data_IF_069613074557
#
_entry.id   IF_069613074557
#
_cell.length_a   1.000
_cell.length_b   1.000
_cell.length_c   1.000
_cell.angle_alpha   90.00
_cell.angle_beta   90.00
_cell.angle_gamma   90.00
#
_symmetry.space_group_name_H-M   'P 1'
#
loop_
_entity.id
_entity.type
_entity.pdbx_description
1 polymer ?
#
# COMPACT_ATOMS: atom_id res chain seq x y z
N UNK A 1 -29.78 27.90 6.91
CA UNK A 1 -28.61 28.11 6.05
C UNK A 1 -27.93 26.60 5.88
N UNK A 2 -28.17 26.24 4.74
CA UNK A 2 -27.91 25.41 4.04
C UNK A 2 -27.95 25.84 2.55
N UNK A 3 -26.71 26.01 1.69
CA UNK A 3 -26.66 26.43 0.32
C UNK A 3 -25.03 26.55 0.23
N UNK A 4 -24.22 26.26 0.11
CA UNK A 4 -23.20 26.21 -0.98
C UNK A 4 -21.97 24.96 -1.00
N UNK A 5 -22.45 23.94 -0.93
CA UNK A 5 -21.40 22.34 -0.55
C UNK A 5 -21.97 21.92 -1.88
N UNK A 6 -22.09 22.33 -2.86
CA UNK A 6 -22.45 21.36 -4.05
C UNK A 6 -21.72 21.90 -5.24
N UNK A 7 -20.60 22.50 -5.38
CA UNK A 7 -19.97 22.64 -6.08
C UNK A 7 -18.78 23.03 -5.84
N UNK A 8 -17.90 21.94 -5.05
CA UNK A 8 -16.89 21.81 -5.05
C UNK A 8 -16.16 19.72 -5.82
N UNK A 9 -16.86 19.42 -6.17
CA UNK A 9 -16.41 18.09 -6.39
C UNK A 9 -16.98 17.49 -7.89
N UNK A 10 -17.18 18.44 -8.69
CA UNK A 10 -17.19 18.11 -10.82
C UNK A 10 -16.03 18.96 -11.41
N UNK A 11 -15.63 19.68 -10.55
CA UNK A 11 -14.28 20.13 -11.37
C UNK A 11 -12.87 19.74 -10.25
N UNK A 12 -12.76 18.11 -9.70
CA UNK A 12 -12.14 17.68 -9.83
C UNK A 12 -11.31 16.97 -10.87
N UNK A 13 -10.80 17.78 -11.65
CA UNK A 13 -10.93 17.33 -13.16
C UNK A 13 -10.01 16.36 -13.71
N UNK A 14 -10.97 15.19 -14.50
CA UNK A 14 -9.72 14.43 -15.27
C UNK A 14 -8.58 15.15 -16.00
N UNK A 15 -8.61 16.11 -16.13
CA UNK A 15 -6.93 16.60 -16.56
C UNK A 15 -5.84 16.95 -15.71
N UNK A 16 -6.62 17.41 -14.04
CA UNK A 16 -5.81 17.15 -12.38
C UNK A 16 -5.19 15.64 -13.00
N UNK A 17 -5.58 14.10 -13.02
CA UNK A 17 -5.52 12.99 -12.75
C UNK A 17 -4.80 12.80 -13.76
N UNK A 18 -5.04 13.12 -15.21
CA UNK A 18 -3.94 12.95 -16.18
C UNK A 18 -2.35 13.67 -15.94
N UNK A 19 -2.41 14.95 -15.90
CA UNK A 19 -1.41 15.53 -15.90
C UNK A 19 -0.27 14.87 -14.32
N UNK A 20 -0.87 14.50 -13.31
CA UNK A 20 -0.30 13.82 -11.99
C UNK A 20 0.05 12.64 -13.07
N UNK A 21 -0.36 11.46 -13.46
CA UNK A 21 -0.20 10.80 -13.83
C UNK A 21 1.33 10.92 -15.05
N UNK A 22 1.15 11.78 -15.12
CA UNK A 22 2.79 12.29 -16.53
C UNK A 22 3.62 12.88 -15.83
N UNK A 23 3.59 13.42 -14.39
CA UNK A 23 4.60 13.76 -13.62
C UNK A 23 4.83 13.19 -12.50
N UNK A 24 4.60 11.64 -12.17
CA UNK A 24 4.32 10.91 -11.32
C UNK A 24 5.37 9.90 -11.28
N UNK A 25 6.68 9.71 -10.81
CA UNK A 25 7.62 8.49 -11.04
C UNK A 25 6.43 7.19 -10.54
N UNK A 26 7.41 6.25 -11.27
CA UNK A 26 7.58 4.98 -11.20
C UNK A 26 7.22 4.71 -9.87
N UNK A 27 5.93 3.99 -9.60
CA UNK A 27 5.15 3.79 -8.69
C UNK A 27 4.80 2.45 -8.61
N UNK A 28 4.55 1.36 -7.21
CA UNK A 28 4.06 0.46 -7.48
C UNK A 28 2.84 0.19 -6.18
N UNK A 29 1.88 -0.05 -6.91
CA UNK A 29 1.01 -0.22 -5.62
C UNK A 29 -0.26 -1.11 -5.37
N UNK A 30 0.31 -1.90 -4.54
CA UNK A 30 -0.71 -3.18 -4.30
C UNK A 30 -1.55 -3.40 -3.03
N UNK A 31 -3.01 -3.51 -3.47
CA UNK A 31 -3.78 -3.73 -2.25
C UNK A 31 -3.75 -5.52 -2.08
N UNK A 32 -4.51 -5.51 -0.86
CA UNK A 32 -4.49 -6.77 -0.47
C UNK A 32 -6.38 -7.44 -1.11
N UNK A 33 -7.11 -6.34 -0.96
CA UNK A 33 -8.19 -6.40 -1.27
C UNK A 33 -8.55 -6.05 -3.10
N UNK A 34 -9.39 -6.23 -3.63
CA UNK A 34 -10.11 -5.11 -4.72
C UNK A 34 -11.76 -4.38 -3.84
N UNK A 35 -11.73 -3.28 -4.41
CA UNK A 35 -12.78 -2.79 -4.35
C UNK A 35 -14.26 -2.95 -3.42
N UNK A 36 -14.72 -2.83 -2.25
CA UNK A 36 -15.77 -3.65 -1.73
C UNK A 36 -15.71 -4.94 -1.07
N UNK A 37 -14.02 -5.45 -1.25
CA UNK A 37 -14.12 -6.93 -0.68
C UNK A 37 -13.60 -6.75 0.92
N UNK A 38 -13.77 -7.40 1.84
CA UNK A 38 -12.56 -7.66 2.83
C UNK A 38 -11.58 -8.72 2.76
N UNK A 39 -10.60 -8.20 3.79
CA UNK A 39 -9.42 -9.14 3.34
C UNK A 39 -9.44 -10.39 4.08
N UNK A 40 -8.61 -11.43 3.63
CA UNK A 40 -8.54 -12.76 4.19
C UNK A 40 -7.60 -13.03 5.53
N UNK A 41 -7.57 -13.37 6.51
CA UNK A 41 -6.47 -13.11 7.80
C UNK A 41 -6.76 -14.15 8.00
N UNK A 42 -5.40 -14.78 8.47
CA UNK A 42 -5.27 -16.28 9.17
C UNK A 42 -4.49 -15.60 10.28
N UNK A 43 -4.62 -16.29 11.65
CA UNK A 43 -4.05 -16.15 12.64
C UNK A 43 -3.39 -16.70 12.80
N UNK A 44 -2.54 -17.79 11.96
CA UNK A 44 -1.07 -18.27 12.29
C UNK A 44 -0.38 -17.74 10.69
N UNK A 45 -0.65 -17.23 9.98
CA UNK A 45 0.17 -16.63 8.72
C UNK A 45 0.23 -15.55 8.28
N UNK A 46 -0.70 -14.53 8.88
CA UNK A 46 -1.27 -13.07 8.85
C UNK A 46 -2.37 -12.83 7.60
N UNK A 47 -2.18 -11.84 6.78
CA UNK A 47 -2.95 -11.64 6.20
C UNK A 47 -2.52 -12.60 4.72
N UNK A 48 -2.76 -12.77 3.65
CA UNK A 48 -2.33 -13.31 2.42
C UNK A 48 -1.72 -12.48 1.87
N UNK A 49 -1.56 -11.47 1.75
CA UNK A 49 -0.45 -10.56 0.69
C UNK A 49 0.75 -9.82 1.65
N UNK A 50 0.59 -10.18 3.05
CA UNK A 50 1.80 -10.40 3.92
C UNK A 50 2.62 -11.73 3.46
N UNK A 51 1.39 -12.46 3.67
CA UNK A 51 2.59 -14.21 3.43
C UNK A 51 2.82 -13.92 1.84
N UNK A 52 2.62 -13.36 1.39
CA UNK A 52 2.96 -13.46 -0.47
C UNK A 52 4.19 -12.76 -0.48
N UNK A 53 4.19 -11.41 -0.03
CA UNK A 53 5.20 -10.30 0.29
C UNK A 53 6.53 -11.25 1.22
N UNK A 54 6.22 -11.78 2.16
CA UNK A 54 7.03 -12.53 2.92
C UNK A 54 8.35 -13.33 2.23
N UNK A 55 7.27 -14.69 0.83
CA UNK A 55 7.62 -15.25 0.21
C UNK A 55 8.69 -15.00 -0.69
N UNK A 56 8.09 -14.00 -1.41
CA UNK A 56 9.35 -13.56 -2.16
C UNK A 56 10.43 -12.57 -1.52
N UNK A 57 10.31 -11.83 -0.68
CA UNK A 57 11.25 -11.41 0.06
C UNK A 57 12.33 -12.86 0.78
N UNK A 58 11.63 -13.91 1.36
CA UNK A 58 12.31 -14.85 1.60
C UNK A 58 13.01 -15.55 0.45
N UNK A 59 12.17 -15.93 -1.07
CA UNK A 59 13.40 -16.02 -1.98
C UNK A 59 14.54 -15.59 -2.85
N UNK A 60 13.90 -14.19 -2.66
CA UNK A 60 14.86 -12.84 -2.73
C UNK A 60 15.95 -12.95 -2.57
N UNK A 61 16.47 -13.94 -0.87
CA UNK A 61 17.72 -14.01 -0.74
C UNK A 61 18.67 -15.22 -1.38
N UNK A 62 18.19 -16.20 -1.85
CA UNK A 62 18.50 -17.33 -2.71
C UNK A 62 18.39 -17.09 -4.40
N UNK A 63 17.89 -16.06 -5.10
CA UNK A 63 17.61 -16.05 -6.02
C UNK A 63 16.65 -14.39 -6.68
N UNK A 64 16.52 -14.23 -7.93
CA UNK A 64 15.71 -13.22 -8.36
C UNK A 64 14.80 -13.27 -8.66
N UNK A 65 13.55 -12.58 -7.60
CA UNK A 65 12.39 -12.78 -7.71
C UNK A 65 11.43 -11.37 -8.26
N UNK A 66 10.78 -11.65 -9.13
CA UNK A 66 10.12 -10.95 -9.63
C UNK A 66 9.21 -10.40 -9.02
N UNK A 67 8.66 -9.74 -8.56
CA UNK A 67 7.09 -9.37 -7.85
C UNK A 67 6.11 -8.82 -8.36
N UNK A 68 6.30 -8.27 -9.58
CA UNK A 68 5.07 -8.55 -10.10
C UNK A 68 4.46 -9.85 -11.07
N UNK A 69 5.29 -10.61 -11.03
CA UNK A 69 5.19 -12.00 -12.05
C UNK A 69 4.65 -12.73 -11.03
N UNK A 70 5.61 -12.71 -9.36
CA UNK A 70 5.19 -13.35 -8.78
C UNK A 70 3.54 -13.37 -8.15
N UNK A 71 2.84 -12.13 -7.72
CA UNK A 71 1.94 -11.16 -7.68
C UNK A 71 0.57 -11.70 -8.64
N UNK A 72 1.25 -11.33 -10.16
CA UNK A 72 -0.26 -11.81 -11.69
C UNK A 72 0.01 -13.31 -11.01
N UNK A 73 0.88 -14.29 -10.93
CA UNK A 73 0.34 -15.79 -10.70
C UNK A 73 -0.59 -15.97 -9.77
N UNK A 74 -0.41 -15.56 -8.42
CA UNK A 74 -1.18 -15.59 -7.46
C UNK A 74 -2.78 -14.88 -7.23
N UNK A 75 -2.32 -13.58 -8.38
CA UNK A 75 -3.77 -13.44 -8.54
C UNK A 75 -5.13 -14.45 -9.63
N UNK A 76 -4.17 -15.03 -10.45
CA UNK A 76 -4.41 -16.06 -11.39
C UNK A 76 -4.77 -16.99 -10.75
N UNK A 77 -4.29 -17.98 -10.41
CA UNK A 77 -4.11 -19.16 -9.86
C UNK A 77 -5.11 -19.07 -8.05
N UNK A 78 -5.80 -17.82 -7.60
CA UNK A 78 -5.88 -18.36 -6.06
C UNK A 78 -7.59 -17.30 -6.15
N UNK A 79 -7.85 -17.06 -7.72
CA UNK A 79 -9.25 -15.86 -7.76
C UNK A 79 -8.94 -14.69 -6.76
N UNK A 80 -7.96 -15.14 -6.16
CA UNK A 80 -7.92 -13.43 -5.20
C UNK A 80 -8.34 -12.16 -5.24
N UNK A 81 -8.78 -11.43 -4.34
CA UNK A 81 -8.88 -9.83 -4.80
C UNK A 81 -7.82 -9.00 -4.56
N UNK A 82 -6.54 -9.44 -4.83
CA UNK A 82 -5.49 -8.66 -4.58
C UNK A 82 -5.22 -7.76 -6.31
N UNK A 83 -5.37 -6.42 -5.79
CA UNK A 83 -5.14 -5.43 -6.73
C UNK A 83 -3.75 -4.70 -7.26
N UNK A 84 -3.51 -4.82 -8.25
CA UNK A 84 -2.07 -4.07 -8.47
C UNK A 84 -1.82 -3.08 -9.68
N UNK A 85 -2.05 -1.89 -9.08
CA UNK A 85 -1.59 -0.79 -9.82
C UNK A 85 -0.08 -0.38 -10.69
N UNK A 86 0.17 0.13 -11.39
CA UNK A 86 1.77 0.25 -12.32
C UNK A 86 1.57 1.43 -12.43
N UNK A 87 2.05 2.53 -11.88
CA UNK A 87 1.94 4.00 -12.56
C UNK A 87 3.00 4.45 -12.64
N UNK A 88 3.33 4.39 -14.01
CA UNK A 88 5.00 4.78 -14.80
C UNK A 88 6.17 3.75 -14.21
N UNK A 89 5.75 2.44 -14.22
CA UNK A 89 6.70 1.81 -13.60
C UNK A 89 7.45 1.19 -14.79
N UNK A 90 8.64 1.75 -15.20
CA UNK A 90 9.56 1.34 -16.22
C UNK A 90 10.65 0.07 -15.96
N UNK A 91 11.04 0.04 -14.79
CA UNK A 91 12.04 -0.78 -14.38
C UNK A 91 11.22 -2.46 -13.66
N UNK A 92 11.77 -3.69 -14.09
CA UNK A 92 11.10 -4.88 -13.04
C UNK A 92 11.28 -4.42 -11.30
N UNK A 93 10.63 -4.65 -10.50
CA UNK A 93 10.64 -5.13 -9.18
C UNK A 93 10.99 -6.24 -8.68
N UNK A 94 12.40 -6.17 -8.56
CA UNK A 94 12.87 -7.90 -8.38
C UNK A 94 13.96 -7.81 -6.94
N UNK A 95 13.43 -8.93 -6.23
CA UNK A 95 13.95 -9.08 -4.86
C UNK A 95 15.15 -10.25 -4.94
N UNK A 96 16.41 -9.54 -4.53
CA UNK A 96 17.71 -10.41 -4.99
C UNK A 96 18.31 -9.67 -6.24
N UNK A 97 19.30 -10.27 -6.53
CA UNK A 97 20.89 -9.72 -7.62
C UNK A 97 19.80 -10.29 -8.75
N UNK A 98 19.67 -9.51 -9.94
CA UNK A 98 19.46 -9.38 -11.01
C UNK A 98 20.14 -8.79 -11.98
N UNK A 99 20.73 -9.62 -13.57
CA UNK A 99 21.28 -8.26 -14.39
C UNK A 99 19.95 -7.67 -15.59
N UNK A 100 18.73 -7.57 -15.20
CA UNK A 100 17.92 -7.09 -15.75
C UNK A 100 17.67 -5.59 -15.32
N UNK A 101 16.89 -4.59 -16.37
CA UNK A 101 16.46 -3.18 -16.11
C UNK A 101 15.71 -3.62 -14.78
N UNK A 102 16.53 -3.52 -13.74
CA UNK A 102 15.57 -3.48 -12.82
C UNK A 102 16.09 -1.95 -11.48
N UNK A 103 14.76 -1.68 -10.73
CA UNK A 103 15.01 -0.87 -9.68
C UNK A 103 15.86 -1.13 -8.41
N UNK A 104 17.20 -0.76 -7.90
CA UNK A 104 17.69 -0.90 -6.93
C UNK A 104 17.19 -0.75 -5.88
N UNK A 105 17.26 -1.75 -5.05
CA UNK A 105 16.35 -2.32 -3.81
C UNK A 105 16.62 -2.03 -2.36
N UNK A 106 18.23 -1.95 -2.88
CA UNK A 106 19.57 -1.93 -1.42
C UNK A 106 18.91 -0.52 -0.97
N UNK A 107 19.27 -0.40 0.51
CA UNK A 107 19.37 1.00 1.42
C UNK A 107 18.16 1.26 1.18
N UNK A 108 17.33 0.65 1.06
CA UNK A 108 15.70 1.34 0.95
C UNK A 108 15.07 1.38 2.57
N UNK A 109 14.43 2.83 2.44
CA UNK A 109 13.80 3.14 3.51
C UNK A 109 12.16 2.60 3.80
N UNK A 110 11.04 1.78 4.69
CA UNK A 110 10.41 1.60 4.86
C UNK A 110 9.49 1.77 5.95
N UNK A 111 8.15 2.15 5.53
CA UNK A 111 7.48 3.01 6.69
C UNK A 111 6.29 2.00 6.54
N UNK A 112 5.75 1.74 8.18
CA UNK A 112 4.48 0.79 8.58
C UNK A 112 3.75 1.71 9.67
N UNK A 113 2.85 2.03 8.87
CA UNK A 113 1.39 2.44 9.20
C UNK A 113 0.53 1.10 9.90
N UNK A 114 0.43 0.86 11.36
CA UNK A 114 -0.59 0.06 11.86
C UNK A 114 -1.49 0.78 12.35
N UNK A 115 -2.98 0.04 12.31
CA UNK A 115 -4.32 0.57 13.01
C UNK A 115 -4.94 -0.42 13.21
N UNK A 116 -5.09 -0.66 14.84
CA UNK A 116 -5.73 -1.99 15.11
C UNK A 116 -6.48 -1.91 16.13
N UNK A 117 -6.80 -0.34 16.16
CA UNK A 117 -7.67 0.23 16.99
C UNK A 117 -8.09 1.52 16.75
N UNK A 118 -9.93 1.10 16.80
CA UNK A 118 -10.96 2.67 15.48
C UNK A 118 -11.54 3.11 16.85
N UNK A 119 -12.24 4.19 16.76
CA UNK A 119 -13.20 4.93 17.20
C UNK A 119 -13.91 3.73 16.88
N UNK A 120 -15.64 4.33 17.45
CA UNK A 120 -16.69 3.60 16.82
C UNK A 120 -17.16 4.39 16.18
N UNK A 121 -17.82 3.92 15.17
CA UNK A 121 -18.60 2.76 14.79
C UNK A 121 -17.66 1.59 13.82
N UNK A 122 -16.48 1.62 13.78
CA UNK A 122 -15.27 0.47 13.28
C UNK A 122 -14.70 -0.13 14.44
N UNK A 123 -15.57 -1.49 14.13
CA UNK A 123 -15.52 -2.57 14.74
C UNK A 123 -13.99 -2.86 14.94
N UNK A 124 -13.20 -3.42 16.00
CA UNK A 124 -11.81 -3.99 16.42
C UNK A 124 -11.93 -5.35 14.66
N UNK A 125 -11.64 -5.24 14.28
CA UNK A 125 -11.11 -6.52 13.21
C UNK A 125 -9.60 -6.47 12.44
N UNK A 126 -8.99 -7.57 12.92
CA UNK A 126 -8.54 -8.52 12.54
C UNK A 126 -6.95 -8.27 11.95
N UNK A 127 -6.34 -7.20 12.29
CA UNK A 127 -4.91 -7.37 12.17
C UNK A 127 -3.89 -8.09 13.44
N UNK A 128 -3.58 -9.44 12.71
CA UNK A 128 -2.52 -9.82 13.71
C UNK A 128 -1.13 -9.73 13.24
N UNK A 129 -0.45 -9.51 14.74
CA UNK A 129 0.73 -9.05 14.81
C UNK A 129 2.09 -9.69 13.94
N UNK A 130 1.50 -10.95 13.48
CA UNK A 130 2.15 -11.72 12.57
C UNK A 130 2.11 -11.30 11.07
N UNK A 131 1.02 -10.52 10.59
CA UNK A 131 0.76 -9.88 9.30
C UNK A 131 2.04 -8.16 9.28
N UNK A 132 2.02 -7.92 10.54
CA UNK A 132 3.33 -6.73 10.79
C UNK A 132 4.37 -7.18 10.59
N UNK A 133 4.73 -8.61 11.43
CA UNK A 133 6.29 -8.63 11.38
C UNK A 133 6.63 -9.61 10.05
N UNK A 134 5.63 -9.92 9.38
CA UNK A 134 5.73 -11.04 8.11
C UNK A 134 6.61 -9.56 7.16
N UNK A 135 6.12 -8.21 7.29
CA UNK A 135 6.57 -7.00 6.44
C UNK A 135 7.59 -6.74 7.29
N UNK A 136 7.75 -6.40 8.53
CA UNK A 136 9.32 -5.92 9.50
C UNK A 136 10.21 -6.85 8.96
N UNK A 137 10.51 -8.33 9.79
CA UNK A 137 11.17 -8.89 9.60
C UNK A 137 11.56 -8.74 8.15
N UNK A 138 10.83 -9.17 7.23
CA UNK A 138 11.48 -9.57 6.04
C UNK A 138 12.41 -7.69 4.53
N UNK A 139 11.49 -6.71 5.20
CA UNK A 139 12.09 -6.11 5.02
C UNK A 139 13.34 -5.91 5.23
N UNK A 140 13.44 -5.51 6.81
CA UNK A 140 14.76 -5.64 7.28
C UNK A 140 15.90 -6.10 6.97
N UNK A 141 15.02 -7.69 6.80
CA UNK A 141 16.40 -8.85 6.49
C UNK A 141 17.08 -8.42 5.03
N UNK A 142 15.94 -7.47 3.74
CA UNK A 142 16.58 -7.33 2.96
C UNK A 142 17.36 -5.64 3.30
N UNK A 143 17.93 -5.29 4.02
CA UNK A 143 18.22 -4.05 4.30
C UNK A 143 17.58 -2.96 4.03
N UNK A 144 16.22 -2.94 4.34
CA UNK A 144 15.59 -1.67 4.69
C UNK A 144 15.80 -1.16 6.05
N UNK A 145 15.71 0.10 6.17
CA UNK A 145 15.80 0.75 7.39
C UNK A 145 14.07 0.90 7.61
N UNK A 146 13.59 0.21 8.74
CA UNK A 146 12.73 0.02 8.97
C UNK A 146 11.85 0.61 10.10
N UNK A 147 10.67 1.39 9.66
CA UNK A 147 10.45 2.01 10.85
C UNK A 147 8.83 2.25 11.19
N UNK A 148 8.38 1.33 12.42
CA UNK A 148 6.86 1.15 12.67
C UNK A 148 5.85 2.70 13.41
N UNK A 149 4.59 2.79 12.72
CA UNK A 149 3.50 3.27 13.49
C UNK A 149 3.01 2.65 14.27
N UNK A 150 2.39 3.21 14.94
CA UNK A 150 0.56 2.44 15.99
C UNK A 150 -0.19 2.99 15.81
N UNK A 151 -1.04 3.25 15.51
CA UNK A 151 -2.43 3.55 15.97
C UNK A 151 -2.53 4.96 15.75
N UNK A 152 -2.22 5.71 14.69
CA UNK A 152 -2.11 7.11 14.28
C UNK A 152 -3.52 7.28 13.65
N UNK A 153 -3.94 8.66 14.35
CA UNK A 153 -4.84 9.04 13.36
C UNK A 153 -4.71 8.97 11.87
N UNK A 154 -5.42 9.61 10.72
CA UNK A 154 -5.32 10.16 9.81
C UNK A 154 -4.66 11.42 9.92
N UNK A 155 -4.65 12.25 10.26
CA UNK A 155 -4.19 13.49 10.82
C UNK A 155 -2.29 13.16 10.54
N UNK A 156 -2.32 12.34 11.97
CA UNK A 156 -0.87 12.05 12.42
C UNK A 156 -0.49 11.06 11.21
N UNK A 157 -1.01 10.24 10.67
CA UNK A 157 -0.46 9.47 9.44
C UNK A 157 0.08 10.63 8.46
N UNK A 158 -0.43 11.35 7.85
CA UNK A 158 -0.27 12.35 6.81
C UNK A 158 0.85 13.32 7.09
N UNK A 159 1.01 13.50 8.03
CA UNK A 159 1.84 14.48 8.94
C UNK A 159 3.03 14.12 9.26
N UNK A 160 3.31 12.46 9.34
CA UNK A 160 4.60 12.34 10.03
C UNK A 160 4.95 11.47 8.59
N UNK A 161 4.15 11.29 7.11
CA UNK A 161 5.14 10.90 5.96
C UNK A 161 5.26 12.36 5.34
N UNK A 162 4.45 13.47 5.81
CA UNK A 162 5.20 14.70 5.41
C UNK A 162 6.96 15.24 5.90
N UNK A 163 6.67 14.99 7.13
CA UNK A 163 8.18 14.95 7.69
C UNK A 163 9.04 14.15 7.34
N UNK A 164 8.63 12.90 6.44
CA UNK A 164 9.89 12.21 6.22
C UNK A 164 10.08 12.71 4.77
N UNK A 165 8.85 12.98 4.19
CA UNK A 165 9.10 13.10 2.49
C UNK A 165 10.43 14.92 2.66
N UNK A 166 10.04 15.56 3.64
CA UNK A 166 10.79 16.87 3.12
C UNK A 166 11.81 16.84 4.16
N UNK A 167 11.99 15.59 5.39
CA UNK A 167 13.17 15.72 5.83
C UNK A 167 14.58 15.16 5.53
N UNK A 168 14.46 15.05 3.76
CA UNK A 168 15.98 14.60 3.33
C UNK A 168 16.36 13.34 3.39
N UNK A 169 16.00 12.68 4.56
CA UNK A 169 16.46 11.63 4.47
C UNK A 169 16.22 10.69 3.66
N UNK A 170 15.36 10.57 2.62
CA UNK A 170 15.25 9.76 1.36
C UNK A 170 16.30 9.63 0.68
N UNK A 171 16.99 10.62 0.00
CA UNK A 171 18.02 11.19 -0.55
C UNK A 171 19.29 9.73 -0.58
N UNK A 172 19.64 9.19 0.39
CA UNK A 172 20.31 7.87 0.85
C UNK A 172 19.76 6.58 0.23
N UNK A 173 18.52 6.63 0.14
CA UNK A 173 17.87 5.29 0.18
C UNK A 173 17.92 4.96 -1.39
N UNK A 174 17.80 3.98 -1.88
CA UNK A 174 17.02 3.73 -3.09
C UNK A 174 16.11 3.48 -3.71
N UNK A 175 15.40 2.91 -2.72
CA UNK A 175 13.54 2.81 -3.10
C UNK A 175 12.94 3.03 -1.41
N UNK A 176 12.05 3.49 -1.40
CA UNK A 176 10.84 3.83 -0.38
C UNK A 176 9.79 3.13 -0.54
N UNK A 177 9.55 2.31 0.33
CA UNK A 177 8.42 1.41 0.68
C UNK A 177 7.28 2.16 1.83
N UNK A 178 6.20 2.34 1.56
CA UNK A 178 4.78 2.46 2.21
C UNK A 178 3.82 1.07 2.49
N UNK A 179 3.95 0.96 3.89
CA UNK A 179 2.89 -0.14 3.99
C UNK A 179 2.00 0.30 4.87
N UNK A 180 0.77 0.13 4.78
CA UNK A 180 -0.59 0.81 5.40
C UNK A 180 -1.12 -0.79 5.37
N UNK A 181 -1.31 -0.62 7.02
CA UNK A 181 -2.12 -2.09 7.59
C UNK A 181 -3.48 -1.10 8.25
N UNK A 182 -4.51 -1.05 7.85
CA UNK A 182 -5.69 -0.18 8.28
C UNK A 182 -6.92 -0.98 7.82
N UNK A 183 -7.90 0.01 8.11
CA UNK A 183 -9.47 -0.34 7.07
C UNK A 183 -9.34 0.95 6.53
N UNK A 184 -10.24 0.22 4.85
CA UNK A 184 -10.32 1.30 3.76
C UNK A 184 -11.96 1.12 3.13
N UNK A 185 -11.95 2.00 2.54
CA UNK A 185 -13.25 2.40 1.81
C UNK A 185 -13.23 3.08 0.68
N UNK A 186 -14.15 2.69 -0.23
CA UNK A 186 -14.42 3.92 -1.43
C UNK A 186 -14.95 4.62 -1.38
N UNK A 187 -15.01 5.68 -1.33
CA UNK A 187 -16.57 6.84 -1.21
C UNK A 187 -16.38 7.84 -1.90
N UNK A 188 -17.93 7.43 -2.91
CA UNK A 188 -17.45 8.42 -4.21
C UNK A 188 -16.25 8.43 -5.13
N UNK A 189 -16.03 6.94 -5.52
CA UNK A 189 -14.88 6.35 -6.21
C UNK A 189 -13.26 6.83 -5.62
N UNK A 190 -13.21 7.42 -4.92
CA UNK A 190 -11.93 7.83 -4.07
C UNK A 190 -11.58 6.63 -3.08
N UNK A 191 -10.76 6.51 -3.03
CA UNK A 191 -10.03 5.18 -2.20
C UNK A 191 -9.43 5.92 -0.18
N UNK A 192 -10.09 5.72 0.16
CA UNK A 192 -10.03 6.12 1.81
C UNK A 192 -9.23 5.83 2.65
N UNK A 193 -8.51 5.76 3.38
CA UNK A 193 -8.03 5.39 4.47
C UNK A 193 -8.08 5.42 5.63
N UNK A 194 -8.99 4.92 6.44
CA UNK A 194 -9.01 5.33 8.13
C UNK A 194 -7.85 5.00 8.82
N UNK A 195 -7.97 6.36 9.85
CA UNK A 195 -6.97 6.58 11.10
C UNK A 195 -7.64 5.96 12.46
N UNK A 196 -7.26 5.72 13.70
CA UNK A 196 -7.50 5.23 14.39
C UNK A 196 -8.75 6.00 15.28
N UNK A 197 -8.71 7.48 14.44
CA UNK A 197 -9.90 8.16 14.83
C UNK A 197 -11.10 7.98 14.47
N UNK A 198 -11.12 7.06 13.47
CA UNK A 198 -12.35 6.91 12.33
C UNK A 198 -12.33 8.15 11.38
N UNK A 199 -11.64 8.80 11.76
CA UNK A 199 -11.25 9.84 10.64
C UNK A 199 -10.80 9.27 8.99
N UNK A 200 -11.00 9.50 7.54
CA UNK A 200 -9.93 8.69 6.51
C UNK A 200 -9.10 10.16 5.91
N UNK A 201 -8.29 9.22 5.48
CA UNK A 201 -7.29 10.62 3.95
C UNK A 201 -7.77 9.58 3.20
N UNK A 202 -7.62 10.37 1.89
CA UNK A 202 -7.68 10.33 0.45
C UNK A 202 -6.27 9.33 -0.09
N UNK A 203 -6.32 8.06 -0.61
CA UNK A 203 -4.68 7.47 -0.64
C UNK A 203 -4.64 8.29 -1.96
N UNK A 204 -4.82 9.91 -2.61
CA UNK A 204 -4.38 10.53 -3.49
C UNK A 204 -3.37 11.28 -3.15
N UNK A 205 -3.94 11.83 -2.12
CA UNK A 205 -3.43 12.76 -1.28
C UNK A 205 -1.71 12.05 -1.04
N UNK A 206 -1.27 10.71 -0.33
CA UNK A 206 -0.42 10.21 -0.02
C UNK A 206 0.57 9.88 -1.34
N UNK A 207 -0.46 9.21 -2.73
CA UNK A 207 0.28 9.54 -3.85
C UNK A 207 0.62 10.91 -4.52
N UNK A 208 0.50 11.75 -4.16
CA UNK A 208 0.50 13.42 -4.26
C UNK A 208 1.51 13.70 -3.50
N UNK A 209 1.98 13.50 -2.07
CA UNK A 209 3.15 14.00 -1.80
C UNK A 209 4.56 13.21 -2.13
N UNK A 210 4.53 11.70 -2.71
CA UNK A 210 5.45 11.17 -3.45
C UNK A 210 5.83 11.31 -5.09
N UNK A 211 4.90 12.40 -5.42
CA UNK A 211 5.02 12.51 -7.05
C UNK A 211 6.28 13.25 -6.72
N UNK A 212 6.92 13.83 -8.18
CA UNK A 212 8.61 14.34 -8.50
C UNK A 212 8.90 15.59 -7.95
N UNK A 213 7.38 16.20 -8.42
CA UNK A 213 7.44 17.89 -7.73
C UNK A 213 7.53 18.07 -6.12
N UNK A 214 6.73 17.24 -5.71
CA UNK A 214 6.64 17.50 -4.38
C UNK A 214 8.24 16.37 -3.29
N UNK A 215 8.94 15.28 -3.65
CA UNK A 215 9.96 14.56 -3.64
C UNK A 215 10.89 14.30 -4.46
N UNK A 216 11.59 15.17 -5.07
CA UNK A 216 12.66 15.19 -5.21
C UNK A 216 14.01 14.07 -5.31
N UNK A 217 14.17 13.87 -4.01
CA UNK A 217 14.61 12.48 -3.68
C UNK A 217 14.15 11.12 -4.07
N UNK A 218 13.46 11.18 -4.41
CA UNK A 218 12.90 9.40 -4.91
C UNK A 218 12.24 9.67 -6.19
N UNK A 219 13.06 11.08 -6.86
CA UNK A 219 13.12 10.91 -8.65
C UNK A 219 13.99 9.76 -8.93
N UNK A 220 13.17 8.61 -9.85
CA UNK A 220 13.97 7.54 -10.82
C UNK A 220 13.85 6.56 -9.84
N UNK A 221 13.93 6.25 -8.44
CA UNK A 221 13.67 5.45 -7.68
C UNK A 221 12.46 4.76 -7.51
N UNK A 222 12.46 3.38 -6.91
CA UNK A 222 11.07 2.87 -6.64
C UNK A 222 10.52 3.23 -5.73
N UNK A 223 8.99 3.60 -5.74
CA UNK A 223 8.13 3.81 -4.70
C UNK A 223 7.16 2.38 -4.75
N UNK A 224 6.85 1.94 -3.52
CA UNK A 224 6.48 0.85 -3.56
C UNK A 224 5.42 0.84 -2.11
N UNK A 225 3.93 1.27 -2.70
CA UNK A 225 2.78 1.27 -1.63
C UNK A 225 1.78 0.17 -1.56
N UNK A 226 2.47 -0.63 -0.42
CA UNK A 226 1.18 -1.72 0.19
C UNK A 226 0.35 -1.50 1.05
N UNK A 227 -1.22 -1.93 0.74
CA UNK A 227 -1.97 -1.40 1.06
C UNK A 227 -2.79 -2.60 1.91
N UNK A 228 -2.59 -3.41 2.64
CA UNK A 228 -3.16 -4.41 3.42
C UNK A 228 -4.16 -4.01 4.35
N UNK A 229 -5.98 -4.88 3.82
CA UNK A 229 -6.43 -4.27 4.99
C UNK A 229 -8.18 -4.26 4.34
N UNK A 230 -9.00 -4.72 4.75
CA UNK A 230 -10.65 -4.52 3.73
C UNK A 230 -10.46 -3.17 3.25
N UNK A 231 -11.51 -3.23 2.23
CA UNK A 231 -11.60 -2.23 1.27
C UNK A 231 -13.37 -2.25 0.91
N UNK A 232 -14.06 -2.90 1.79
CA UNK A 232 -15.56 -3.02 2.00
C UNK A 232 -15.40 -4.41 3.10
N UNK A 233 -17.13 -4.79 2.57
CA UNK A 233 -17.34 -5.75 3.57
C UNK A 233 -18.06 -6.80 3.00
N UNK A 234 -17.94 -7.10 1.71
CA UNK A 234 -17.98 -8.59 0.77
C UNK A 234 -17.12 -9.33 1.57
N UNK A 235 -17.65 -10.74 2.26
CA UNK A 235 -16.61 -11.45 2.35
C UNK A 235 -16.67 -13.03 1.41
N UNK A 236 -15.40 -12.75 0.98
CA UNK A 236 -15.15 -14.31 -0.58
C UNK A 236 -16.01 -15.36 0.13
N UNK A 237 -15.80 -15.79 1.77
CA UNK A 237 -16.35 -17.12 2.06
C UNK A 237 -18.08 -17.42 1.76
N UNK A 238 -18.63 -16.22 1.88
CA UNK A 238 -19.63 -16.43 1.50
C UNK A 238 -19.81 -17.14 -0.27
N UNK A 239 -19.60 -15.93 -1.04
CA UNK A 239 -19.27 -16.28 -2.32
C UNK A 239 -18.96 -17.53 -2.93
N UNK A 240 -18.00 -17.99 -2.21
CA UNK A 240 -17.52 -19.60 -2.26
C UNK A 240 -18.73 -20.30 -1.88
N UNK A 241 -19.55 -20.55 -1.17
CA UNK A 241 -20.18 -21.13 -0.49
C UNK A 241 -22.02 -21.04 -1.40
N UNK A 242 -22.20 -19.97 -2.37
CA UNK A 242 -22.98 -19.70 -3.26
C UNK A 242 -22.97 -20.43 -4.51
N UNK A 243 -21.40 -20.71 -5.36
CA UNK A 243 -21.51 -21.09 -6.47
C UNK A 243 -20.95 -22.62 -6.02
N UNK A 244 -21.09 -23.14 -5.24
CA UNK A 244 -21.43 -24.66 -4.63
C UNK A 244 -22.55 -25.35 -4.62
N UNK A 245 -23.85 -24.53 -5.07
CA UNK A 245 -24.77 -25.19 -4.92
C UNK A 245 -25.70 -25.02 -6.38
#
# INVERSE_FOLDING_TARGET
MRDNDENINSIFDIKYETDYIVKTSDMLVIWSTIRNYSNLIALMHGSELSRIIRTCLKKGHSGAVNLTREMDFYINIFIHSLEINKINLKKAVVFGHSTDDIYDLTNGLCLIFTNTIFSAPLKHKYISEVTVNNYYIEFKRHGFDCIKFEDFTANEMITKLQAVVSGGNLKSHNAFVIIIISSFETINGIDEIYGKDGNFLPLNKIKMLLSDERCEDLVGKLKLLILDGPRGCINLFILYMLNCI
#
